data_IF_707762020885
#
_entry.id   IF_707762020885
#
_cell.length_a   1.000
_cell.length_b   1.000
_cell.length_c   1.000
_cell.angle_alpha   90.00
_cell.angle_beta   90.00
_cell.angle_gamma   90.00
#
_symmetry.space_group_name_H-M   'P 1'
#
loop_
_entity.id
_entity.type
_entity.pdbx_description
1 polymer ?
#
# COMPACT_ATOMS: atom_id res chain seq x y z
N UNK A 1 -17.92 -39.21 44.48
CA UNK A 1 -19.44 -39.63 44.95
C UNK A 1 -19.98 -38.77 44.11
N UNK A 2 -21.37 -40.10 43.43
CA UNK A 2 -21.01 -40.67 42.49
C UNK A 2 -22.35 -40.53 41.01
N UNK A 3 -21.70 -40.56 40.07
CA UNK A 3 -22.49 -41.26 39.17
C UNK A 3 -23.91 -41.77 39.15
N UNK A 4 -24.76 -41.19 38.00
CA UNK A 4 -25.97 -41.83 37.73
C UNK A 4 -25.95 -41.92 36.10
N UNK A 5 -25.80 -42.94 35.51
CA UNK A 5 -26.17 -43.50 34.19
C UNK A 5 -27.49 -43.69 33.74
N UNK A 6 -28.42 -43.50 32.80
CA UNK A 6 -28.81 -44.54 32.16
C UNK A 6 -29.54 -43.84 31.17
N UNK A 7 -29.49 -44.42 30.05
CA UNK A 7 -30.38 -45.33 28.98
C UNK A 7 -30.99 -45.27 28.09
N UNK A 8 -30.87 -45.48 26.84
CA UNK A 8 -31.52 -45.31 25.39
C UNK A 8 -32.59 -46.30 25.55
N UNK A 9 -33.70 -46.46 24.95
CA UNK A 9 -34.18 -47.49 23.87
C UNK A 9 -34.16 -47.12 22.59
N UNK A 10 -34.58 -48.74 22.30
CA UNK A 10 -34.55 -48.80 20.85
C UNK A 10 -35.36 -48.30 19.71
N UNK A 11 -35.24 -48.82 18.74
CA UNK A 11 -36.42 -49.10 17.49
C UNK A 11 -37.12 -50.18 17.43
N UNK A 12 -38.48 -50.34 16.25
CA UNK A 12 -38.52 -51.56 16.35
C UNK A 12 -38.44 -51.14 14.37
N UNK A 13 -38.23 -51.80 13.51
CA UNK A 13 -38.25 -52.55 12.52
C UNK A 13 -39.42 -53.53 12.53
N UNK A 14 -39.65 -53.95 10.96
CA UNK A 14 -40.67 -53.72 10.17
C UNK A 14 -42.09 -54.40 9.81
N UNK A 15 -42.06 -54.31 8.73
CA UNK A 15 -43.25 -55.75 8.10
C UNK A 15 -43.69 -55.26 6.66
N UNK A 16 -42.94 -56.47 5.56
CA UNK A 16 -43.39 -56.48 4.02
C UNK A 16 -45.17 -57.12 4.11
N UNK A 17 -45.25 -56.76 3.17
CA UNK A 17 -46.64 -57.82 2.85
C UNK A 17 -46.90 -57.52 0.85
N UNK A 18 -46.71 -58.11 0.36
CA UNK A 18 -47.05 -58.48 -1.26
C UNK A 18 -48.23 -58.61 -1.31
N UNK A 19 -49.15 -58.24 -2.87
CA UNK A 19 -49.94 -59.20 -3.41
C UNK A 19 -50.38 -57.80 -4.93
N UNK A 20 -50.19 -59.02 -5.62
CA UNK A 20 -50.30 -58.51 -7.11
C UNK A 20 -51.49 -58.43 -7.53
N UNK A 21 -52.13 -58.10 -8.50
CA UNK A 21 -53.06 -58.66 -9.43
C UNK A 21 -53.02 -57.42 -10.90
N UNK A 22 -53.07 -58.35 -11.89
CA UNK A 22 -53.26 -58.28 -12.93
C UNK A 22 -54.01 -57.21 -13.76
N UNK A 23 -54.25 -56.67 -14.97
CA UNK A 23 -55.00 -56.57 -16.26
C UNK A 23 -55.61 -54.88 -16.47
N UNK A 24 -54.83 -54.51 -18.10
CA UNK A 24 -56.07 -54.38 -18.77
C UNK A 24 -55.87 -52.71 -19.48
N UNK A 25 -55.29 -52.88 -20.43
CA UNK A 25 -55.55 -52.35 -21.91
C UNK A 25 -56.03 -51.07 -21.71
N UNK A 26 -55.38 -49.79 -22.79
CA UNK A 26 -55.68 -49.80 -23.92
C UNK A 26 -55.41 -48.10 -24.45
N UNK A 27 -54.66 -48.22 -25.23
CA UNK A 27 -53.87 -46.97 -26.07
C UNK A 27 -55.12 -45.98 -25.78
N UNK A 28 -54.01 -44.80 -25.73
CA UNK A 28 -54.42 -43.58 -26.55
C UNK A 28 -53.37 -42.46 -26.16
N UNK A 29 -52.30 -42.36 -27.26
CA UNK A 29 -51.27 -41.56 -27.36
C UNK A 29 -51.49 -39.98 -27.37
N UNK A 30 -50.97 -38.96 -26.27
CA UNK A 30 -50.96 -38.32 -25.94
C UNK A 30 -49.60 -37.50 -26.02
N UNK A 31 -48.71 -37.03 -27.22
CA UNK A 31 -47.44 -36.52 -27.50
C UNK A 31 -47.54 -35.12 -26.25
N UNK A 32 -47.21 -35.30 -25.43
CA UNK A 32 -46.86 -34.09 -24.46
C UNK A 32 -45.66 -33.99 -24.68
N UNK A 33 -44.68 -32.93 -25.71
CA UNK A 33 -43.94 -32.68 -25.65
C UNK A 33 -43.26 -31.98 -24.18
N UNK A 34 -41.96 -31.78 -23.46
CA UNK A 34 -41.67 -31.43 -22.67
C UNK A 34 -41.30 -29.96 -23.23
N UNK A 35 -42.03 -29.32 -22.27
CA UNK A 35 -41.61 -27.46 -22.56
C UNK A 35 -39.94 -27.90 -21.67
N UNK A 36 -38.78 -27.88 -22.28
CA UNK A 36 -37.54 -27.31 -21.19
C UNK A 36 -37.79 -26.00 -21.24
N UNK A 37 -38.32 -25.30 -19.61
CA UNK A 37 -38.01 -24.36 -19.28
C UNK A 37 -36.59 -24.70 -18.78
N UNK A 38 -36.25 -23.63 -20.23
CA UNK A 38 -34.88 -23.09 -19.87
C UNK A 38 -34.48 -22.41 -18.23
N UNK A 39 -34.61 -23.00 -17.20
CA UNK A 39 -33.68 -21.95 -16.16
C UNK A 39 -32.58 -21.57 -16.57
N UNK A 40 -32.75 -19.67 -16.41
CA UNK A 40 -32.04 -18.79 -16.46
C UNK A 40 -30.90 -19.34 -15.30
N UNK A 41 -29.46 -19.21 -16.59
CA UNK A 41 -28.11 -20.00 -16.13
C UNK A 41 -27.84 -18.35 -15.17
N UNK A 42 -28.06 -18.15 -13.90
CA UNK A 42 -27.92 -17.15 -13.21
C UNK A 42 -26.41 -16.83 -13.14
N UNK A 43 -25.92 -16.72 -13.88
CA UNK A 43 -24.04 -16.72 -14.31
C UNK A 43 -23.93 -15.69 -12.63
N UNK A 44 -23.55 -16.24 -11.99
CA UNK A 44 -22.65 -15.67 -10.48
C UNK A 44 -21.83 -14.50 -11.00
N UNK A 45 -22.00 -13.23 -11.19
CA UNK A 45 -21.46 -11.94 -11.44
C UNK A 45 -19.87 -12.23 -10.49
N UNK A 46 -19.03 -12.30 -11.32
CA UNK A 46 -17.87 -12.61 -10.75
C UNK A 46 -17.39 -11.40 -9.59
N UNK A 47 -17.39 -11.54 -8.42
CA UNK A 47 -17.38 -10.43 -7.73
C UNK A 47 -16.24 -10.49 -7.33
N UNK A 48 -15.93 -8.71 -7.39
CA UNK A 48 -14.48 -8.30 -7.05
C UNK A 48 -14.05 -8.29 -5.84
N UNK A 49 -13.45 -9.06 -5.79
CA UNK A 49 -12.88 -9.25 -4.16
C UNK A 49 -11.23 -9.31 -4.69
N UNK A 50 -10.67 -9.13 -3.39
CA UNK A 50 -9.34 -8.45 -2.83
C UNK A 50 -8.96 -8.79 -1.72
N UNK A 51 -7.83 -9.47 -0.79
CA UNK A 51 -7.14 -9.01 0.27
C UNK A 51 -7.14 -7.63 0.55
N UNK A 52 -7.05 -7.27 1.56
CA UNK A 52 -6.18 -5.57 1.84
C UNK A 52 -5.34 -6.15 2.98
N UNK A 53 -4.32 -4.95 3.33
CA UNK A 53 -3.04 -5.34 3.84
C UNK A 53 -3.24 -5.92 5.35
N UNK A 54 -4.78 -5.66 5.81
CA UNK A 54 -5.19 -6.23 6.97
C UNK A 54 -5.62 -7.41 7.11
N UNK A 55 -5.60 -8.33 6.33
CA UNK A 55 -5.47 -9.65 5.74
C UNK A 55 -6.91 -9.68 5.54
N UNK A 56 -8.27 -8.54 5.30
CA UNK A 56 -9.74 -8.88 5.71
C UNK A 56 -10.08 -8.95 3.87
N UNK A 57 -10.78 -9.61 3.87
CA UNK A 57 -11.74 -9.74 1.94
C UNK A 57 -12.76 -8.64 2.07
N UNK A 58 -12.41 -8.02 1.15
CA UNK A 58 -13.21 -7.02 0.39
C UNK A 58 -13.98 -7.78 -0.95
N UNK A 59 -15.29 -7.15 -0.81
CA UNK A 59 -16.19 -8.37 -1.87
C UNK A 59 -16.88 -6.89 -2.31
N UNK A 60 -16.95 -6.68 -3.88
CA UNK A 60 -17.44 -5.39 -4.67
C UNK A 60 -18.53 -6.55 -5.17
N UNK A 61 -19.64 -5.75 -5.05
CA UNK A 61 -20.85 -6.59 -6.46
C UNK A 61 -20.32 -5.96 -7.79
N UNK A 62 -20.00 -4.63 -7.91
CA UNK A 62 -19.55 -4.12 -9.09
C UNK A 62 -18.58 -3.64 -9.23
N UNK A 63 -17.84 -3.14 -9.77
CA UNK A 63 -16.61 -2.38 -9.61
C UNK A 63 -17.08 -0.64 -9.12
N UNK A 64 -16.23 -0.23 -8.00
CA UNK A 64 -16.12 0.75 -7.54
C UNK A 64 -16.69 1.99 -8.40
N UNK A 65 -17.16 3.05 -7.90
CA UNK A 65 -17.50 4.20 -9.38
C UNK A 65 -17.68 5.15 -8.40
N UNK A 66 -17.97 5.67 -6.98
CA UNK A 66 -17.84 6.20 -6.43
C UNK A 66 -16.60 5.97 -4.85
N UNK A 67 -15.50 6.46 -5.69
CA UNK A 67 -14.23 6.43 -4.07
C UNK A 67 -14.37 7.27 -3.29
N UNK A 68 -13.65 7.39 -2.24
CA UNK A 68 -13.14 8.15 -1.42
C UNK A 68 -11.57 7.53 -1.35
N UNK A 69 -10.82 8.87 -1.49
CA UNK A 69 -9.75 8.34 -0.94
C UNK A 69 -8.99 9.12 -0.08
N UNK A 70 -8.49 8.14 1.23
CA UNK A 70 -8.44 8.90 2.80
C UNK A 70 -6.18 9.23 2.46
N UNK A 71 -5.62 9.24 1.71
CA UNK A 71 -4.32 9.08 1.92
C UNK A 71 -4.13 10.01 0.34
N UNK A 72 -2.85 10.74 0.23
CA UNK A 72 -2.60 11.30 -0.74
C UNK A 72 -1.72 10.09 -1.72
N UNK A 73 -0.91 9.09 -1.55
CA UNK A 73 -0.59 8.29 -1.97
C UNK A 73 -1.73 7.29 -2.89
N UNK A 74 -2.52 7.29 -1.99
CA UNK A 74 -3.75 6.47 -2.64
C UNK A 74 -4.31 6.99 -3.66
N UNK A 75 -4.63 8.47 -4.18
CA UNK A 75 -5.15 9.41 -4.81
C UNK A 75 -4.17 9.23 -5.67
N UNK A 76 -3.01 9.70 -6.29
CA UNK A 76 -2.10 9.40 -7.18
C UNK A 76 -2.27 7.93 -7.68
N UNK A 77 -2.11 7.35 -7.19
CA UNK A 77 -2.55 5.41 -7.78
C UNK A 77 -3.62 5.16 -8.20
N UNK A 78 -4.98 5.90 -8.07
CA UNK A 78 -6.09 5.68 -8.36
C UNK A 78 -6.14 6.34 -9.66
N UNK A 79 -5.66 8.01 -9.83
CA UNK A 79 -5.36 8.30 -11.13
C UNK A 79 -4.26 7.37 -12.06
N UNK A 80 -3.31 7.27 -11.70
CA UNK A 80 -2.30 6.39 -12.40
C UNK A 80 -2.92 5.23 -13.38
N UNK A 81 -4.00 4.20 -12.69
CA UNK A 81 -4.34 3.61 -13.12
C UNK A 81 -5.55 3.54 -13.72
N UNK A 82 -6.00 5.00 -13.96
CA UNK A 82 -7.17 5.93 -14.45
C UNK A 82 -8.48 5.58 -14.29
N UNK A 83 -8.32 5.41 -13.22
CA UNK A 83 -9.75 5.37 -11.78
C UNK A 83 -9.66 6.97 -11.05
N UNK A 84 -9.14 8.03 -11.85
CA UNK A 84 -9.20 9.20 -11.40
C UNK A 84 -10.64 10.10 -11.30
N UNK A 85 -11.26 9.59 -12.62
CA UNK A 85 -12.61 10.03 -12.63
C UNK A 85 -13.42 9.57 -11.45
N UNK A 86 -13.26 8.88 -10.57
CA UNK A 86 -13.67 7.85 -9.99
C UNK A 86 -13.83 8.66 -8.65
N UNK A 87 -12.85 9.53 -8.49
CA UNK A 87 -12.35 9.54 -6.85
C UNK A 87 -13.68 10.95 -6.64
N UNK A 88 -14.59 10.37 -5.72
CA UNK A 88 -15.17 11.58 -5.37
C UNK A 88 -14.79 12.96 -4.10
N UNK A 89 -14.15 12.09 -3.51
CA UNK A 89 -13.28 12.74 -2.63
C UNK A 89 -12.22 12.29 -1.61
N UNK A 90 -11.21 13.36 -1.51
CA UNK A 90 -10.22 12.90 -0.80
C UNK A 90 -9.50 13.84 0.16
N UNK A 91 -8.32 13.73 0.95
CA UNK A 91 -7.97 14.46 2.37
C UNK A 91 -6.73 15.69 0.97
N UNK A 92 -6.48 16.23 2.45
CA UNK A 92 -5.16 17.22 2.20
C UNK A 92 -4.30 16.58 1.73
N UNK A 93 -3.46 17.72 0.86
CA UNK A 93 -1.96 17.55 0.14
C UNK A 93 -2.51 16.14 -1.03
N UNK A 94 -3.73 16.06 -1.31
CA UNK A 94 -3.29 14.86 -2.93
C UNK A 94 -3.97 15.81 -3.91
N UNK A 95 -2.66 16.55 -3.91
CA UNK A 95 -2.21 17.81 -5.43
C UNK A 95 -1.52 16.94 -6.75
N UNK A 96 -1.17 15.59 -6.32
CA UNK A 96 -0.67 14.81 -7.57
C UNK A 96 -1.80 13.92 -8.13
N UNK A 97 -1.79 13.92 -9.46
CA UNK A 97 -1.82 14.69 -10.76
C UNK A 97 -2.40 16.04 -10.23
N UNK A 98 -2.22 17.10 -11.23
CA UNK A 98 -3.00 18.63 -11.11
C UNK A 98 -4.18 18.07 -11.15
N UNK A 99 -4.65 17.60 -11.86
CA UNK A 99 -6.08 16.75 -11.73
C UNK A 99 -7.12 16.40 -10.04
N UNK A 100 -6.07 15.83 -9.38
CA UNK A 100 -6.59 15.96 -8.25
C UNK A 100 -7.03 16.80 -7.20
N UNK A 101 -5.97 17.95 -7.72
CA UNK A 101 -6.47 19.05 -6.99
C UNK A 101 -7.87 19.58 -6.75
N UNK A 102 -8.98 19.24 -8.00
CA UNK A 102 -10.09 19.30 -8.24
C UNK A 102 -11.20 18.88 -7.25
N UNK A 103 -10.60 17.29 -6.85
CA UNK A 103 -11.47 16.75 -6.15
C UNK A 103 -11.77 17.48 -4.70
N UNK A 104 -13.18 17.01 -4.28
CA UNK A 104 -13.22 17.80 -2.85
C UNK A 104 -12.88 16.95 -2.00
N UNK A 105 -12.42 17.77 -0.45
CA UNK A 105 -11.81 17.27 0.78
C UNK A 105 -12.52 17.18 1.62
N UNK A 106 -12.48 16.08 1.98
CA UNK A 106 -12.74 15.38 2.85
C UNK A 106 -12.39 15.35 4.52
N UNK A 107 -11.49 16.48 4.78
CA UNK A 107 -10.51 15.56 5.80
C UNK A 107 -8.95 15.88 5.82
N UNK A 108 -7.87 15.85 6.75
CA UNK A 108 -6.64 15.29 6.50
C UNK A 108 -6.94 14.20 7.01
N UNK A 109 -4.98 13.52 7.58
CA UNK A 109 -4.56 12.10 7.56
C UNK A 109 -5.61 12.27 9.13
N UNK A 110 -5.29 13.40 10.12
CA UNK A 110 -5.73 13.00 11.23
C UNK A 110 -7.14 13.05 11.83
N UNK A 111 -7.81 13.50 11.19
CA UNK A 111 -9.21 14.24 11.12
C UNK A 111 -9.91 14.14 9.65
N UNK A 112 -11.31 12.91 9.60
CA UNK A 112 -11.85 13.33 8.62
C UNK A 112 -13.33 13.63 8.49
N UNK A 113 -13.73 14.68 7.69
CA UNK A 113 -15.11 14.50 7.76
C UNK A 113 -16.14 13.64 7.34
N UNK A 114 -16.63 12.78 8.57
CA UNK A 114 -17.21 12.02 8.64
C UNK A 114 -18.77 11.77 7.86
N UNK A 115 -19.69 13.18 7.82
CA UNK A 115 -20.50 13.57 7.26
C UNK A 115 -20.67 13.79 5.76
N UNK A 116 -19.33 14.61 5.79
CA UNK A 116 -18.96 14.96 4.23
C UNK A 116 -18.74 13.64 3.51
N UNK A 117 -18.28 12.70 3.84
CA UNK A 117 -18.09 11.19 3.24
C UNK A 117 -18.80 10.56 2.83
N UNK A 118 -20.11 10.18 4.04
CA UNK A 118 -21.46 9.70 3.94
C UNK A 118 -22.31 10.60 2.95
N UNK A 119 -22.72 11.96 2.56
CA UNK A 119 -22.90 12.69 1.97
C UNK A 119 -22.59 12.43 0.53
N UNK A 120 -20.93 12.34 -0.02
CA UNK A 120 -20.78 11.92 -1.05
C UNK A 120 -21.36 10.71 -1.37
N UNK A 121 -21.97 9.84 -1.23
CA UNK A 121 -22.21 8.04 -0.91
C UNK A 121 -21.16 7.64 -1.72
N UNK A 122 -19.98 7.30 -1.14
CA UNK A 122 -19.27 6.36 -1.81
C UNK A 122 -19.54 4.80 -1.66
N UNK A 123 -19.02 4.33 -2.66
CA UNK A 123 -19.14 2.54 -2.89
C UNK A 123 -17.92 2.07 -2.53
N UNK A 124 -17.23 2.60 -2.52
CA UNK A 124 -15.18 2.18 -1.76
C UNK A 124 -15.14 3.41 -0.79
N UNK A 125 -14.28 3.10 0.28
CA UNK A 125 -13.03 4.16 0.82
C UNK A 125 -12.10 3.48 0.67
N UNK A 126 -10.97 3.76 0.05
CA UNK A 126 -9.72 3.20 0.41
C UNK A 126 -8.84 4.42 1.05
N UNK A 127 -8.17 3.79 2.46
CA UNK A 127 -7.70 3.75 3.72
C UNK A 127 -6.15 3.44 3.24
N UNK A 128 -5.07 4.44 4.53
CA UNK A 128 -3.88 4.09 4.86
C UNK A 128 -4.22 3.66 6.16
N UNK A 129 -3.47 1.85 6.60
CA UNK A 129 -3.93 1.79 7.68
C UNK A 129 -3.31 2.11 8.84
N UNK A 130 -2.18 2.62 8.85
CA UNK A 130 -0.95 3.11 9.72
C UNK A 130 -1.01 4.81 10.14
N UNK A 131 -1.68 4.97 8.76
CA UNK A 131 -1.90 7.00 9.21
C UNK A 131 -3.17 7.35 8.52
N UNK A 132 -4.53 6.68 8.74
CA UNK A 132 -5.65 7.44 9.29
C UNK A 132 -6.18 6.43 10.26
N UNK A 133 -6.69 7.66 11.34
CA UNK A 133 -7.50 7.45 12.66
C UNK A 133 -8.21 5.62 12.64
N UNK A 134 -7.65 5.19 13.28
CA UNK A 134 -8.69 3.45 13.45
C UNK A 134 -9.53 3.73 13.65
N UNK A 135 -10.15 4.44 15.02
CA UNK A 135 -11.82 4.69 15.24
C UNK A 135 -12.68 5.56 14.48
N UNK A 136 -11.82 6.71 13.29
CA UNK A 136 -12.66 7.08 12.11
C UNK A 136 -13.51 5.74 11.47
N UNK A 137 -11.90 4.99 10.88
CA UNK A 137 -12.22 4.03 9.95
C UNK A 137 -13.37 3.06 10.25
N UNK A 138 -13.24 3.00 11.53
CA UNK A 138 -14.41 1.81 12.28
C UNK A 138 -16.12 2.18 11.70
N UNK A 139 -15.88 3.69 12.14
CA UNK A 139 -17.17 4.16 12.49
C UNK A 139 -17.64 4.60 10.95
N UNK A 140 -16.71 4.62 9.96
CA UNK A 140 -17.10 4.32 8.50
C UNK A 140 -17.29 3.07 8.02
N UNK A 141 -16.92 1.88 8.48
CA UNK A 141 -17.40 0.79 8.14
C UNK A 141 -18.79 0.15 9.07
N UNK A 142 -18.87 0.94 10.40
CA UNK A 142 -20.00 0.48 11.06
C UNK A 142 -21.13 1.19 10.06
N UNK A 143 -21.12 2.26 9.22
CA UNK A 143 -22.08 2.65 8.46
C UNK A 143 -22.15 1.94 7.32
N UNK A 144 -21.48 0.94 6.92
CA UNK A 144 -22.03 -0.02 6.08
C UNK A 144 -20.80 0.19 4.71
N UNK A 145 -20.09 0.95 4.73
CA UNK A 145 -19.03 1.19 3.79
C UNK A 145 -17.86 0.62 3.60
N UNK A 146 -18.02 0.36 2.94
CA UNK A 146 -16.50 -1.39 2.11
C UNK A 146 -15.23 0.03 2.39
N UNK A 147 -14.46 -0.82 2.86
CA UNK A 147 -12.97 0.01 3.63
C UNK A 147 -12.20 -1.28 3.11
N UNK A 148 -10.97 -0.18 2.13
CA UNK A 148 -9.67 -1.16 1.31
C UNK A 148 -8.41 -0.36 2.13
N UNK A 149 -8.36 -0.95 3.30
CA UNK A 149 -6.88 -0.62 4.27
C UNK A 149 -5.62 -1.05 3.37
N UNK A 150 -5.11 -0.04 2.83
CA UNK A 150 -3.48 -0.14 2.51
C UNK A 150 -2.57 0.14 3.72
N UNK A 151 -1.17 -0.72 3.38
CA UNK A 151 -0.61 -0.66 4.06
C UNK A 151 0.87 -0.88 3.36
N UNK A 152 1.29 0.13 2.45
CA UNK A 152 3.30 -0.14 1.58
C UNK A 152 4.33 -0.37 2.46
N UNK A 153 4.96 -1.43 2.95
CA UNK A 153 6.09 -1.74 3.63
C UNK A 153 7.11 -1.59 2.65
N UNK A 154 6.75 -2.43 1.66
CA UNK A 154 7.98 -2.97 0.71
C UNK A 154 7.53 -2.36 -0.86
N UNK A 155 8.52 -2.13 -1.69
CA UNK A 155 8.43 -2.05 -3.36
C UNK A 155 7.07 -2.37 -3.98
N UNK A 156 7.14 -3.97 -3.59
CA UNK A 156 6.33 -4.88 -4.21
C UNK A 156 4.54 -4.64 -4.03
N UNK A 157 4.52 -3.91 -2.55
CA UNK A 157 3.10 -3.64 -1.99
C UNK A 157 2.81 -2.46 -2.60
N UNK A 158 3.23 -1.47 -3.68
CA UNK A 158 2.91 -0.91 -4.23
C UNK A 158 2.32 -0.98 -5.47
N UNK A 159 3.29 -1.98 -6.21
CA UNK A 159 2.49 -2.61 -7.70
C UNK A 159 1.32 -3.44 -7.00
N UNK A 160 1.26 -3.89 -5.53
CA UNK A 160 0.27 -5.40 -5.29
C UNK A 160 -1.07 -3.91 -5.39
N UNK A 161 -0.80 -3.15 -4.43
CA UNK A 161 -1.81 -2.43 -3.97
C UNK A 161 -2.59 -1.57 -5.67
N UNK A 162 -1.72 -1.36 -6.98
CA UNK A 162 -2.32 -0.79 -8.28
C UNK A 162 -3.16 -1.49 -8.36
N UNK A 163 -2.36 -3.11 -8.77
CA UNK A 163 -3.43 -4.29 -8.84
C UNK A 163 -4.90 -4.94 -8.48
N UNK A 164 -4.48 -4.58 -7.01
CA UNK A 164 -5.85 -4.38 -5.99
C UNK A 164 -7.13 -3.17 -6.33
N UNK A 165 -6.52 -1.99 -6.45
CA UNK A 165 -7.08 -1.00 -6.46
C UNK A 165 -7.56 -1.26 -8.01
N UNK A 166 -7.23 -1.53 -9.08
CA UNK A 166 -7.43 -1.84 -10.52
C UNK A 166 -8.44 -2.68 -10.41
N UNK A 167 -8.10 -3.78 -9.77
CA UNK A 167 -9.27 -4.99 -10.03
C UNK A 167 -10.82 -4.39 -9.23
N UNK A 168 -11.04 -3.44 -7.95
CA UNK A 168 -11.83 -2.74 -7.15
C UNK A 168 -12.58 -1.66 -8.17
N UNK A 169 -12.02 -1.04 -8.58
CA UNK A 169 -12.49 -0.02 -9.70
C UNK A 169 -12.15 -0.30 -11.22
N UNK A 170 -12.34 -1.70 -11.69
CA UNK A 170 -12.53 -1.86 -13.22
C UNK A 170 -11.38 -1.10 -14.00
N UNK A 171 -10.19 -1.03 -13.67
CA UNK A 171 -9.36 -0.92 -14.27
C UNK A 171 -8.05 -1.54 -14.17
N UNK A 172 -8.31 -2.71 -14.68
CA UNK A 172 -7.32 -4.29 -14.18
C UNK A 172 -6.39 -4.00 -15.73
N UNK A 173 -6.73 -3.58 -16.74
CA UNK A 173 -5.67 -3.39 -17.48
C UNK A 173 -4.44 -2.63 -17.27
N UNK A 174 -5.07 -1.19 -17.33
CA UNK A 174 -4.35 -0.10 -16.54
C UNK A 174 -3.64 -0.63 -15.75
N UNK A 175 -4.01 -0.51 -14.49
CA UNK A 175 -3.19 -1.39 -13.29
C UNK A 175 -2.21 -2.18 -13.96
N UNK A 176 -2.21 -3.25 -14.12
CA UNK A 176 -1.44 -4.23 -14.71
C UNK A 176 -0.17 -3.90 -15.24
N UNK A 177 -0.51 -3.06 -16.37
CA UNK A 177 0.23 -2.27 -17.11
C UNK A 177 1.41 -1.38 -16.12
N UNK A 178 0.58 -0.44 -15.40
CA UNK A 178 1.13 0.66 -14.42
C UNK A 178 2.49 -0.16 -13.83
N UNK A 179 1.64 -1.14 -12.97
CA UNK A 179 2.45 -2.41 -12.12
C UNK A 179 3.73 -3.07 -12.44
N UNK A 180 3.72 -3.53 -13.61
CA UNK A 180 4.84 -3.72 -14.63
C UNK A 180 5.99 -3.17 -14.65
N UNK A 181 5.41 -1.69 -15.41
CA UNK A 181 6.05 -0.89 -15.50
C UNK A 181 7.01 -0.39 -14.67
N UNK A 182 6.48 -0.19 -12.94
CA UNK A 182 7.21 -0.05 -11.87
C UNK A 182 7.83 -1.05 -11.83
N UNK A 183 7.88 -2.19 -11.84
CA UNK A 183 8.56 -3.24 -11.56
C UNK A 183 9.54 -3.45 -12.31
N UNK A 184 9.69 -3.28 -13.16
CA UNK A 184 10.71 -3.13 -14.38
C UNK A 184 11.89 -2.41 -14.12
N UNK A 185 11.34 -1.01 -13.99
CA UNK A 185 12.11 0.35 -13.49
C UNK A 185 12.70 0.12 -12.13
N UNK A 186 11.98 -0.61 -11.40
CA UNK A 186 12.93 -0.69 -9.99
C UNK A 186 14.02 -1.70 -10.35
N UNK A 187 13.85 -2.84 -11.16
CA UNK A 187 14.81 -3.73 -11.33
C UNK A 187 15.66 -3.43 -12.39
N UNK A 188 15.90 -2.50 -13.12
CA UNK A 188 16.76 -1.71 -14.31
C UNK A 188 17.73 -1.04 -12.89
N UNK A 189 17.11 -0.07 -11.83
CA UNK A 189 17.98 0.51 -11.21
C UNK A 189 18.78 -0.43 -10.13
N UNK A 190 18.11 -1.45 -9.46
CA UNK A 190 18.67 -2.26 -8.69
C UNK A 190 19.53 -3.38 -9.33
N UNK A 191 19.13 -3.65 -10.71
CA UNK A 191 21.08 -4.47 -11.38
C UNK A 191 21.98 -2.72 -11.91
N UNK A 192 21.65 -1.77 -12.23
CA UNK A 192 22.40 -0.82 -12.16
C UNK A 192 23.36 -0.69 -10.94
N UNK A 193 22.94 -0.42 -9.21
CA UNK A 193 23.29 -0.28 -8.38
C UNK A 193 23.82 -1.23 -7.78
N UNK A 194 23.89 -2.58 -8.19
CA UNK A 194 23.78 -3.74 -6.90
C UNK A 194 25.27 -3.96 -6.72
N UNK A 195 26.19 -3.56 -7.56
CA UNK A 195 27.43 -3.73 -6.92
C UNK A 195 28.56 -2.61 -6.99
N UNK A 196 28.11 -1.82 -6.54
CA UNK A 196 28.75 -0.03 -6.17
C UNK A 196 29.01 -0.53 -4.86
N UNK A 197 30.48 0.16 -4.43
CA UNK A 197 30.59 0.16 -3.00
C UNK A 197 29.83 0.77 -2.04
N UNK A 198 29.58 0.29 -1.12
CA UNK A 198 28.52 0.62 -0.09
C UNK A 198 28.78 1.82 0.73
N UNK A 199 27.81 2.30 0.98
CA UNK A 199 27.89 4.19 1.47
C UNK A 199 27.38 4.30 2.91
N UNK A 200 27.88 4.31 3.42
CA UNK A 200 26.94 4.29 5.54
C UNK A 200 26.04 5.70 4.94
N UNK A 201 24.64 5.80 5.54
CA UNK A 201 23.58 7.05 5.34
C UNK A 201 22.93 6.83 6.62
N UNK A 202 23.43 8.25 7.20
CA UNK A 202 21.83 9.08 8.10
C UNK A 202 20.57 9.50 7.20
N UNK A 203 20.18 8.71 7.21
CA UNK A 203 18.36 9.30 6.54
C UNK A 203 17.65 10.25 7.60
N UNK A 204 17.70 11.20 7.67
CA UNK A 204 17.05 12.87 8.63
C UNK A 204 15.56 12.60 7.86
N UNK A 205 14.49 12.06 8.40
CA UNK A 205 12.80 11.92 8.20
C UNK A 205 12.45 13.06 8.56
N UNK A 206 12.98 13.73 10.17
CA UNK A 206 11.90 14.88 10.57
C UNK A 206 13.46 15.62 11.52
N UNK A 207 13.47 16.82 11.35
CA UNK A 207 14.68 17.63 12.19
C UNK A 207 14.16 17.60 13.87
N UNK A 208 13.05 18.13 14.94
CA UNK A 208 12.27 18.37 15.89
C UNK A 208 11.16 17.66 15.82
N UNK A 209 10.90 16.13 16.69
CA UNK A 209 11.96 15.49 17.33
C UNK A 209 13.03 15.09 16.21
N UNK A 210 14.35 14.96 16.63
CA UNK A 210 15.08 14.06 15.16
C UNK A 210 14.75 12.64 15.37
N UNK A 211 14.16 12.26 13.81
CA UNK A 211 13.86 11.37 13.80
C UNK A 211 14.52 10.30 12.48
N UNK A 212 14.77 8.96 12.36
CA UNK A 212 15.22 8.41 11.14
C UNK A 212 14.41 7.46 10.96
N UNK A 213 14.38 6.38 10.40
CA UNK A 213 13.76 5.26 9.59
C UNK A 213 14.49 4.16 9.72
N UNK A 214 14.22 2.79 10.01
CA UNK A 214 14.85 1.37 10.35
C UNK A 214 14.61 0.96 9.03
N UNK A 215 15.26 -0.12 9.25
CA UNK A 215 15.46 -1.11 7.58
C UNK A 215 14.12 -1.76 7.09
N UNK A 216 13.15 -1.81 8.15
CA UNK A 216 11.57 -1.95 7.34
C UNK A 216 10.61 -0.83 6.57
N UNK A 217 11.49 0.78 6.42
CA UNK A 217 10.81 1.50 6.00
C UNK A 217 10.96 2.13 4.43
N UNK A 218 10.33 2.33 3.02
CA UNK A 218 10.51 2.09 1.73
C UNK A 218 12.15 3.12 1.72
N UNK A 219 12.26 4.03 2.52
CA UNK A 219 13.68 4.85 2.10
C UNK A 219 14.69 4.04 2.43
N UNK A 220 14.32 3.14 3.94
CA UNK A 220 15.63 2.73 3.74
C UNK A 220 16.05 1.18 2.55
N UNK A 221 14.90 0.63 1.92
CA UNK A 221 14.78 -0.35 0.66
C UNK A 221 15.41 0.05 -0.46
N UNK A 222 15.21 2.08 -0.51
CA UNK A 222 15.37 2.83 -1.42
C UNK A 222 17.31 2.81 -1.30
N UNK A 223 17.65 3.03 -0.10
CA UNK A 223 19.37 3.48 0.29
C UNK A 223 20.22 2.25 -0.22
N UNK A 224 19.17 0.90 0.41
CA UNK A 224 19.49 -0.26 -0.15
C UNK A 224 19.82 -0.89 -1.40
N UNK A 225 18.88 -0.57 -2.09
CA UNK A 225 18.99 -0.91 -3.73
C UNK A 225 19.78 0.49 -4.58
N UNK A 226 20.14 1.70 -3.78
CA UNK A 226 21.16 2.26 -4.16
C UNK A 226 22.71 1.74 -3.73
N UNK A 227 23.08 0.71 -3.10
CA UNK A 227 23.84 0.31 -2.46
C UNK A 227 24.44 0.94 -1.05
N UNK A 228 23.40 1.68 -0.25
CA UNK A 228 23.45 2.25 0.73
C UNK A 228 23.48 1.21 1.75
N UNK A 229 24.15 1.67 3.32
CA UNK A 229 23.76 1.01 4.31
C UNK A 229 23.25 2.30 5.36
N UNK A 230 21.88 2.28 5.89
CA UNK A 230 21.26 3.17 6.75
C UNK A 230 22.02 2.62 7.91
N UNK A 231 22.29 3.56 8.65
CA UNK A 231 23.60 3.50 9.99
C UNK A 231 22.58 3.43 11.35
N UNK A 232 21.32 3.49 11.15
CA UNK A 232 19.99 3.16 11.77
C UNK A 232 19.30 2.03 11.43
N UNK A 233 19.38 1.51 10.89
CA UNK A 233 18.62 0.03 10.08
C UNK A 233 18.15 -1.02 11.54
N UNK A 234 19.17 -1.11 12.30
CA UNK A 234 18.44 -2.04 13.09
C UNK A 234 18.03 -1.63 14.38
N UNK A 235 17.44 -0.62 14.55
CA UNK A 235 16.33 0.17 15.76
C UNK A 235 14.75 -0.54 15.45
N UNK A 236 14.52 -0.65 16.26
CA UNK A 236 12.68 -1.31 16.33
C UNK A 236 11.61 -0.92 15.77
N UNK A 237 11.54 0.43 16.02
CA UNK A 237 10.54 1.28 15.36
C UNK A 237 10.71 1.85 14.38
N UNK A 238 9.71 2.05 13.09
CA UNK A 238 9.83 2.45 12.03
C UNK A 238 10.55 3.65 11.34
N UNK A 239 10.05 4.80 12.38
CA UNK A 239 10.32 5.93 12.46
C UNK A 239 10.81 6.51 14.32
N UNK A 240 12.14 5.54 14.26
CA UNK A 240 12.54 5.99 15.50
C UNK A 240 13.11 7.06 16.07
N UNK A 241 13.35 7.82 17.08
CA UNK A 241 13.93 9.32 17.76
C UNK A 241 15.44 8.65 17.82
N UNK A 242 16.15 9.35 17.20
CA UNK A 242 18.13 9.39 17.85
C UNK A 242 17.65 10.61 18.02
N UNK A 243 19.42 10.85 18.98
CA UNK A 243 19.94 11.72 19.46
C UNK A 243 21.28 12.17 18.52
N UNK A 244 21.68 13.35 18.45
CA UNK A 244 22.85 14.03 17.68
C UNK A 244 23.87 12.96 17.69
N UNK A 245 24.53 12.77 18.97
CA UNK A 245 25.26 12.06 19.60
C UNK A 245 25.47 10.78 18.92
N UNK A 246 24.00 10.41 18.58
CA UNK A 246 24.33 8.76 18.30
C UNK A 246 24.67 9.01 16.91
N UNK A 247 24.09 9.88 15.86
CA UNK A 247 24.81 9.89 14.46
C UNK A 247 25.99 10.51 14.70
N UNK A 248 26.77 11.04 15.41
CA UNK A 248 28.30 11.36 15.64
C UNK A 248 28.98 10.01 15.53
N UNK A 249 28.19 9.28 16.90
CA UNK A 249 28.73 7.97 17.07
C UNK A 249 29.16 6.85 15.87
N UNK A 250 27.82 6.81 15.11
CA UNK A 250 27.64 6.22 14.00
C UNK A 250 28.73 6.64 12.82
N UNK A 251 28.89 8.11 12.97
CA UNK A 251 29.94 8.64 11.88
C UNK A 251 29.46 8.32 10.15
N UNK A 252 27.97 9.00 9.29
CA UNK A 252 27.82 8.53 8.36
C UNK A 252 28.67 8.76 7.27
N UNK A 253 29.20 8.47 6.33
CA UNK A 253 29.35 9.26 4.84
C UNK A 253 28.88 10.08 4.10
N UNK A 254 27.42 10.57 4.59
CA UNK A 254 26.35 11.23 3.91
C UNK A 254 25.42 11.33 4.54
N UNK A 255 24.65 12.66 4.82
CA UNK A 255 23.45 12.42 5.40
C UNK A 255 22.24 13.20 4.53
N UNK A 256 21.16 12.78 4.65
CA UNK A 256 20.32 12.48 3.67
C UNK A 256 18.79 13.28 3.77
N UNK A 257 18.66 13.63 3.79
CA UNK A 257 16.92 14.78 4.09
C UNK A 257 16.04 14.84 3.25
N UNK A 258 15.02 14.88 3.25
CA UNK A 258 13.69 15.43 1.84
C UNK A 258 13.75 16.82 2.54
N UNK A 259 13.57 17.43 1.10
CA UNK A 259 12.91 18.99 0.89
C UNK A 259 12.43 19.48 -0.42
N UNK A 260 11.15 19.99 -0.58
CA UNK A 260 10.36 20.56 -1.45
C UNK A 260 10.73 21.51 -1.93
N UNK A 261 11.51 22.20 -1.62
CA UNK A 261 12.08 23.71 -2.09
C UNK A 261 13.53 23.43 -1.69
N UNK A 262 14.18 23.71 -2.93
CA UNK A 262 15.88 23.68 -3.27
C UNK A 262 16.49 24.35 -2.57
N UNK A 263 15.78 25.72 -2.44
CA UNK A 263 16.50 27.01 -1.97
C UNK A 263 15.99 27.23 -0.47
N UNK A 264 15.37 26.25 -0.15
CA UNK A 264 14.45 26.58 1.27
C UNK A 264 15.28 26.09 2.24
N UNK A 265 14.85 26.91 3.61
CA UNK A 265 15.50 25.36 4.35
C UNK A 265 15.15 23.76 4.27
N UNK A 266 16.61 23.27 3.97
CA UNK A 266 16.86 21.55 3.78
C UNK A 266 16.52 21.08 5.58
N UNK A 267 16.43 21.49 6.72
CA UNK A 267 16.91 20.91 7.87
C UNK A 267 18.27 20.13 7.93
N UNK A 268 19.29 21.06 7.37
CA UNK A 268 20.76 20.10 7.16
C UNK A 268 21.73 21.23 7.97
N UNK A 269 21.12 22.51 8.38
CA UNK A 269 21.96 23.77 9.22
C UNK A 269 22.44 23.22 10.05
N UNK A 270 21.87 22.15 11.43
CA UNK A 270 22.77 21.58 12.56
C UNK A 270 23.57 20.68 11.80
N UNK A 271 23.75 19.97 11.19
CA UNK A 271 24.93 19.24 10.34
C UNK A 271 25.96 20.19 9.71
N UNK A 272 25.77 21.44 9.18
CA UNK A 272 26.61 22.19 8.43
C UNK A 272 27.83 22.67 9.43
N UNK A 273 27.11 23.10 10.76
CA UNK A 273 27.80 23.50 12.27
C UNK A 273 28.67 22.69 12.78
N UNK A 274 28.27 21.16 12.66
CA UNK A 274 28.84 20.13 12.99
C UNK A 274 30.30 19.73 12.58
N UNK A 275 31.15 20.46 13.31
CA UNK A 275 32.64 19.99 13.09
C UNK A 275 33.05 18.61 13.17
N UNK A 276 33.88 18.07 12.35
CA UNK A 276 33.83 16.80 13.16
C UNK A 276 33.37 15.31 12.45
N UNK A 277 32.29 15.73 11.30
CA UNK A 277 31.73 14.56 10.97
C UNK A 277 31.95 14.37 9.51
N UNK A 278 32.24 12.99 9.11
CA UNK A 278 32.90 12.77 7.53
C UNK A 278 31.51 13.01 6.59
N UNK A 279 30.80 12.93 6.78
CA UNK A 279 29.71 13.56 5.72
C UNK A 279 29.29 15.21 5.76
N UNK A 280 29.91 15.92 7.03
CA UNK A 280 30.30 17.40 6.73
C UNK A 280 31.34 17.80 6.23
N UNK A 281 32.23 17.27 6.35
CA UNK A 281 33.61 17.82 6.42
C UNK A 281 34.33 17.27 4.59
N UNK A 282 33.46 16.62 4.23
CA UNK A 282 33.30 15.77 2.72
C UNK A 282 32.34 16.37 1.85
N UNK A 283 31.37 17.03 2.34
CA UNK A 283 30.29 18.19 1.86
C UNK A 283 28.89 17.07 1.19
N UNK A 284 28.85 15.47 1.91
CA UNK A 284 28.05 14.58 1.26
C UNK A 284 26.43 14.97 2.39
N UNK A 285 25.93 16.21 2.50
CA UNK A 285 24.83 16.72 3.41
C UNK A 285 23.92 17.01 1.98
N UNK A 286 22.98 15.96 1.55
CA UNK A 286 22.03 15.50 0.20
C UNK A 286 20.71 16.00 0.82
N UNK A 287 20.08 17.13 0.00
CA UNK A 287 18.51 16.91 -0.24
C UNK A 287 18.19 15.82 -1.28
N UNK A 288 16.92 15.00 -1.11
CA UNK A 288 15.67 14.78 -2.25
C UNK A 288 14.60 15.29 -2.04
N UNK A 289 14.15 14.65 -2.99
CA UNK A 289 12.49 15.41 -3.29
C UNK A 289 11.43 14.50 -2.48
N UNK A 290 10.80 14.85 -1.32
CA UNK A 290 10.01 13.73 -0.48
C UNK A 290 8.96 13.75 -1.28
N UNK A 291 8.17 14.06 -2.29
CA UNK A 291 7.17 14.07 -3.04
C UNK A 291 7.54 13.05 -3.58
N UNK A 292 8.36 12.59 -4.26
CA UNK A 292 8.83 11.23 -4.78
C UNK A 292 8.93 10.06 -3.93
N UNK A 293 10.25 10.62 -2.88
CA UNK A 293 10.86 9.51 -2.74
C UNK A 293 10.31 8.89 -1.14
N UNK A 294 9.30 9.97 -0.51
CA UNK A 294 8.54 9.58 0.83
C UNK A 294 6.80 9.15 0.55
N UNK A 295 6.52 9.08 -0.89
CA UNK A 295 5.62 8.66 -1.10
C UNK A 295 5.40 7.35 -1.49
N UNK A 296 4.07 6.11 -1.45
CA UNK A 296 4.60 5.03 -1.78
C UNK A 296 3.13 4.91 -3.04
N UNK A 297 3.94 5.55 -3.83
CA UNK A 297 3.27 5.34 -5.55
C UNK A 297 4.29 5.06 -6.59
N UNK A 298 3.67 4.81 -7.73
CA UNK A 298 5.04 4.59 -9.35
C UNK A 298 5.88 5.40 -9.50
N UNK A 299 5.63 7.18 -8.67
CA UNK A 299 6.82 8.11 -8.77
C UNK A 299 8.44 8.04 -7.88
N UNK A 300 8.03 7.33 -7.18
CA UNK A 300 9.32 6.79 -5.82
C UNK A 300 10.59 6.34 -6.75
N UNK A 301 10.28 5.28 -8.23
CA UNK A 301 11.07 5.81 -9.04
C UNK A 301 12.04 6.42 -8.97
N UNK A 302 11.50 7.79 -9.37
CA UNK A 302 12.12 8.81 -9.94
C UNK A 302 12.61 9.22 -8.61
N UNK A 303 12.66 9.25 -7.50
CA UNK A 303 13.22 9.63 -5.68
C UNK A 303 14.41 8.86 -5.38
N UNK A 304 13.72 7.50 -6.02
CA UNK A 304 15.05 6.49 -5.58
C UNK A 304 16.45 6.53 -6.60
N UNK A 305 15.74 6.63 -8.25
CA UNK A 305 16.75 7.00 -9.53
C UNK A 305 17.55 8.26 -8.70
N UNK A 306 17.23 9.47 -8.49
CA UNK A 306 17.76 10.65 -7.51
C UNK A 306 18.77 10.23 -6.83
N UNK A 307 18.18 9.76 -5.66
CA UNK A 307 19.26 9.16 -4.76
C UNK A 307 19.92 8.71 -4.90
N UNK A 308 20.16 7.37 -5.85
CA UNK A 308 21.23 6.67 -6.17
C UNK A 308 22.32 7.74 -6.91
N UNK A 309 22.08 8.62 -7.79
CA UNK A 309 22.86 9.50 -8.75
C UNK A 309 23.45 10.19 -7.44
N UNK A 310 22.95 10.78 -6.06
CA UNK A 310 23.36 11.89 -5.74
C UNK A 310 24.69 10.85 -4.83
N UNK A 311 24.46 9.38 -4.59
CA UNK A 311 25.21 8.43 -3.56
C UNK A 311 26.52 8.20 -4.70
N UNK A 312 26.20 7.84 -6.06
CA UNK A 312 27.31 7.96 -6.88
C UNK A 312 27.78 9.16 -7.03
N UNK A 313 27.66 10.37 -6.64
CA UNK A 313 28.51 11.22 -6.31
C UNK A 313 29.05 11.05 -5.25
N UNK A 314 29.05 10.78 -4.23
CA UNK A 314 29.64 10.67 -2.67
C UNK A 314 30.53 9.17 -3.04
N UNK A 315 30.67 8.32 -3.95
CA UNK A 315 31.08 7.36 -3.89
C UNK A 315 32.33 7.91 -5.04
N UNK A 316 32.54 8.81 -5.90
CA UNK A 316 33.32 9.31 -7.11
C UNK A 316 34.50 10.16 -6.13
N UNK A 317 33.38 10.60 -5.37
CA UNK A 317 34.74 12.11 -4.73
C UNK A 317 35.28 11.24 -3.08
N UNK A 318 34.35 10.07 -2.63
CA UNK A 318 35.56 9.29 -1.56
C UNK A 318 36.75 8.39 -2.30
N UNK A 319 36.71 8.21 -3.27
CA UNK A 319 37.08 7.44 -4.41
C UNK A 319 38.70 8.53 -4.76
N UNK A 320 38.45 9.56 -4.84
CA UNK A 320 39.67 10.43 -5.50
C UNK A 320 40.22 11.17 -4.02
N UNK A 321 39.98 10.94 -2.64
CA UNK A 321 40.37 11.69 -1.54
C UNK A 321 42.03 10.42 -1.65
N UNK A 322 42.89 11.12 -0.77
CA UNK A 322 43.75 10.04 -0.89
C UNK A 322 44.06 9.53 1.01
N UNK A 323 44.31 8.33 1.09
CA UNK A 323 44.80 7.66 1.85
C UNK A 323 45.32 8.43 2.98
N UNK A 324 44.62 8.34 4.28
CA UNK A 324 44.95 9.08 5.62
C UNK A 324 46.42 8.17 5.70
N UNK A 325 47.48 9.74 6.16
CA UNK A 325 48.45 9.30 6.29
C UNK A 325 48.82 8.91 7.48
#
# INVERSE_FOLDING_TARGET
MPISTLSKPRLPRPQNLHRSARLGRLLQGLLVLPVLAGAPAGGTAAAFQVIDDTGRTLILAEPARRIISLAPHLTEQLFVIGAGARVVGTVAYSDHPAAARQVPRVGDHAQLDLERIVALRPDLVVAWDSGNSGPQLQRLADLGLPIFRSEAREFADISSTLRRLGRLSGQETAAQQQAAAFDTALAALRERYARRREVSVFYQIWHQPLLTVNRHHLISQALTLCGARNVFASLDALTPQVSEEAVWAADPLAIVTGSVDPNGPDNLDQWRQRKGLRARAAGHLIVVNPDTLHRATTRIVEGVAELCEKLDAVRSQAGAAPAPR
#
